data_IF_178674075663
#
_entry.id   IF_178674075663
#
_cell.length_a   1.000
_cell.length_b   1.000
_cell.length_c   1.000
_cell.angle_alpha   90.00
_cell.angle_beta   90.00
_cell.angle_gamma   90.00
#
_symmetry.space_group_name_H-M   'P 1'
#
loop_
_entity.id
_entity.type
_entity.pdbx_description
1 polymer ?
#
# COMPACT_ATOMS: atom_id res chain seq x y z
N UNK A 1 85.93 2.67 -45.48
CA UNK A 1 86.32 4.31 -46.19
C UNK A 1 84.76 5.00 -45.90
N UNK A 2 86.08 6.55 -45.07
CA UNK A 2 85.26 7.74 -44.85
C UNK A 2 84.56 8.30 -45.98
N UNK A 3 83.58 9.28 -45.47
CA UNK A 3 83.11 10.17 -45.76
C UNK A 3 81.21 10.58 -45.71
N UNK A 4 80.39 10.97 -44.51
CA UNK A 4 80.51 12.40 -44.26
C UNK A 4 79.79 13.44 -45.36
N UNK A 5 78.78 13.99 -44.46
CA UNK A 5 78.48 15.63 -45.11
C UNK A 5 76.86 15.62 -45.60
N UNK A 6 76.39 15.59 -44.89
CA UNK A 6 74.98 17.02 -44.62
C UNK A 6 74.18 17.29 -46.40
N UNK A 7 72.94 17.27 -45.99
CA UNK A 7 72.14 17.82 -46.58
C UNK A 7 70.79 17.73 -46.01
N UNK A 8 70.39 18.02 -45.04
CA UNK A 8 69.02 18.85 -45.22
C UNK A 8 68.24 19.16 -45.94
N UNK A 9 66.96 18.86 -45.16
CA UNK A 9 65.77 18.73 -46.04
C UNK A 9 64.19 18.86 -45.42
N UNK A 10 63.96 18.58 -44.36
CA UNK A 10 62.44 18.74 -43.69
C UNK A 10 61.37 18.35 -44.55
N UNK A 11 61.11 17.14 -43.68
CA UNK A 11 59.49 16.89 -43.35
C UNK A 11 59.36 16.69 -41.87
N UNK A 12 58.30 17.44 -40.95
CA UNK A 12 57.99 17.85 -40.25
C UNK A 12 56.93 17.02 -40.15
N UNK A 13 56.32 16.43 -38.80
CA UNK A 13 55.03 16.05 -38.44
C UNK A 13 54.81 14.44 -38.28
N UNK A 14 54.97 13.87 -37.41
CA UNK A 14 53.91 12.82 -36.48
C UNK A 14 53.99 12.38 -35.50
N UNK A 15 54.69 13.19 -34.36
CA UNK A 15 55.48 11.87 -33.31
C UNK A 15 54.96 12.90 -32.05
N UNK A 16 54.26 13.65 -31.62
CA UNK A 16 54.06 14.18 -30.43
C UNK A 16 52.27 14.90 -30.03
N UNK A 17 51.43 13.86 -30.00
CA UNK A 17 50.07 13.49 -30.04
C UNK A 17 49.75 12.87 -28.38
N UNK A 18 50.72 12.58 -27.83
CA UNK A 18 50.28 11.70 -26.57
C UNK A 18 51.15 12.40 -25.24
N UNK A 19 50.58 14.12 -25.57
CA UNK A 19 50.40 14.67 -24.29
C UNK A 19 49.79 14.54 -23.24
N UNK A 20 50.38 14.00 -22.17
CA UNK A 20 49.64 13.47 -21.02
C UNK A 20 48.43 14.71 -20.72
N UNK A 21 46.90 13.72 -21.07
CA UNK A 21 46.31 13.83 -19.65
C UNK A 21 46.32 13.66 -18.42
N UNK A 22 47.29 13.22 -17.77
CA UNK A 22 47.48 13.07 -16.74
C UNK A 22 46.01 14.05 -15.78
N UNK A 23 45.59 13.48 -15.82
CA UNK A 23 44.30 13.98 -15.10
C UNK A 23 44.25 11.91 -14.40
N UNK A 24 44.77 11.55 -13.12
CA UNK A 24 44.67 10.63 -12.40
C UNK A 24 43.42 10.93 -12.01
N UNK A 25 42.19 10.19 -13.05
CA UNK A 25 41.01 9.85 -12.50
C UNK A 25 40.99 8.10 -11.18
N UNK A 26 41.91 8.48 -10.50
CA UNK A 26 41.78 6.93 -9.57
C UNK A 26 40.64 7.65 -9.19
N UNK A 27 39.70 6.73 -9.36
CA UNK A 27 38.45 7.14 -8.26
C UNK A 27 38.77 6.27 -7.25
N UNK A 28 38.27 6.70 -6.12
CA UNK A 28 38.84 6.41 -4.98
C UNK A 28 38.75 5.18 -4.73
N UNK A 29 40.21 4.44 -4.07
CA UNK A 29 40.51 3.10 -3.96
C UNK A 29 40.15 2.69 -3.03
N UNK A 30 39.19 2.01 -2.51
CA UNK A 30 38.44 1.43 -1.34
C UNK A 30 39.37 0.69 -0.94
N UNK A 31 40.01 0.90 0.05
CA UNK A 31 40.47 -0.15 0.89
C UNK A 31 39.56 -1.69 0.87
N UNK A 32 40.09 -2.69 0.96
CA UNK A 32 39.18 -3.76 0.81
C UNK A 32 38.89 -3.90 2.63
N UNK A 33 37.69 -3.79 2.32
CA UNK A 33 36.74 -3.64 4.25
C UNK A 33 36.67 -4.85 4.80
N UNK A 34 37.69 -4.27 5.73
CA UNK A 34 37.66 -5.75 6.95
C UNK A 34 36.28 -5.72 7.86
N UNK A 35 35.47 -5.16 7.52
CA UNK A 35 33.82 -5.19 8.16
C UNK A 35 33.02 -6.12 6.53
N UNK A 36 32.21 -6.50 7.20
CA UNK A 36 31.00 -7.42 6.57
C UNK A 36 30.57 -7.04 5.18
N UNK A 37 30.76 -5.24 5.03
CA UNK A 37 30.15 -4.20 4.07
C UNK A 37 28.93 -4.88 3.30
N UNK A 38 28.10 -4.70 4.39
CA UNK A 38 26.24 -4.53 4.33
C UNK A 38 25.82 -3.24 3.93
N UNK A 39 24.89 -3.99 3.03
CA UNK A 39 23.60 -2.88 2.50
C UNK A 39 22.34 -3.16 2.63
N UNK A 40 21.49 -2.59 2.70
CA UNK A 40 20.00 -2.87 1.96
C UNK A 40 20.14 -2.80 0.51
N UNK A 41 19.39 -3.63 -0.36
CA UNK A 41 18.79 -3.90 -1.77
C UNK A 41 18.30 -1.84 -2.04
N UNK A 42 17.56 -1.38 -1.50
CA UNK A 42 17.19 -0.18 -1.72
C UNK A 42 16.64 0.57 -0.68
N UNK A 43 16.97 1.76 -1.15
CA UNK A 43 16.11 2.91 -0.14
C UNK A 43 15.11 2.82 0.69
N UNK A 44 14.00 2.51 -0.53
CA UNK A 44 12.58 2.54 -0.20
C UNK A 44 12.18 0.62 -0.77
N UNK A 45 11.71 0.01 0.16
CA UNK A 45 11.55 -1.48 -0.58
C UNK A 45 9.65 -1.17 -0.64
N UNK A 46 9.08 -2.16 -1.01
CA UNK A 46 7.57 -2.10 -1.54
C UNK A 46 6.81 -2.20 -0.41
N UNK A 47 6.07 -1.84 -0.39
CA UNK A 47 4.84 -1.94 0.73
C UNK A 47 4.29 -3.16 1.36
N UNK A 48 4.36 -4.00 2.40
CA UNK A 48 4.01 -5.22 2.88
C UNK A 48 2.88 -5.44 3.72
N UNK A 49 2.17 -5.88 3.38
CA UNK A 49 0.51 -6.46 4.24
C UNK A 49 0.71 -7.76 5.00
N UNK A 50 0.76 -7.88 5.74
CA UNK A 50 0.55 -9.28 6.97
C UNK A 50 -0.36 -9.28 7.48
N UNK A 51 -0.74 -10.95 7.70
CA UNK A 51 -1.83 -11.10 8.35
C UNK A 51 -1.86 -10.72 10.00
N UNK A 52 -3.12 -10.21 10.48
CA UNK A 52 -2.84 -10.51 11.86
C UNK A 52 -2.21 -11.20 12.46
N UNK A 53 -2.66 -12.78 12.59
CA UNK A 53 -2.33 -14.13 13.18
C UNK A 53 -1.04 -14.25 12.81
N UNK A 54 0.01 -13.60 12.35
CA UNK A 54 1.34 -13.73 12.19
C UNK A 54 1.89 -12.31 11.12
N UNK A 55 1.89 -11.72 12.23
CA UNK A 55 3.02 -10.49 11.83
C UNK A 55 4.24 -10.33 11.53
N UNK A 56 4.92 -11.36 11.08
CA UNK A 56 5.95 -11.26 10.83
C UNK A 56 6.23 -11.35 9.08
N UNK A 57 7.36 -10.76 8.35
CA UNK A 57 7.94 -10.51 7.40
C UNK A 57 9.27 -10.61 7.14
N UNK A 58 10.07 -10.95 6.07
CA UNK A 58 11.23 -11.02 6.00
C UNK A 58 11.82 -9.63 5.23
N UNK A 59 13.31 -9.44 5.61
CA UNK A 59 13.93 -7.96 5.14
C UNK A 59 15.39 -8.67 4.20
N UNK A 60 15.53 -8.64 2.96
CA UNK A 60 17.05 -9.07 2.38
C UNK A 60 17.95 -8.19 3.01
N UNK A 61 19.34 -8.53 2.89
CA UNK A 61 20.19 -7.56 3.44
C UNK A 61 21.49 -8.32 2.74
N UNK A 62 22.56 -7.73 2.17
CA UNK A 62 23.54 -8.12 1.22
C UNK A 62 24.64 -7.75 1.90
N UNK A 63 25.77 -8.04 1.65
CA UNK A 63 26.95 -7.71 1.78
C UNK A 63 28.20 -8.58 1.23
N UNK A 64 29.32 -7.05 0.92
CA UNK A 64 30.27 -7.10 -0.36
C UNK A 64 31.66 -7.75 -0.13
N UNK A 65 31.48 -8.07 1.68
CA UNK A 65 33.11 -9.06 1.99
C UNK A 65 32.61 -10.36 2.36
N UNK A 66 32.86 -11.50 1.73
CA UNK A 66 32.28 -13.17 1.99
C UNK A 66 33.21 -13.75 2.67
N UNK A 67 34.11 -13.07 2.53
CA UNK A 67 35.09 -13.83 3.32
C UNK A 67 35.49 -15.26 4.63
N UNK A 68 34.86 -14.30 5.63
CA UNK A 68 34.32 -14.54 6.72
C UNK A 68 33.14 -14.62 7.29
N UNK A 69 32.02 -16.02 8.30
CA UNK A 69 30.94 -15.36 8.64
C UNK A 69 30.85 -14.31 9.47
N UNK A 70 29.92 -13.55 9.05
CA UNK A 70 28.88 -12.52 9.64
C UNK A 70 27.44 -12.76 10.45
N UNK A 71 27.91 -11.96 11.75
CA UNK A 71 26.70 -11.95 12.64
C UNK A 71 25.82 -10.34 12.95
N UNK A 72 25.19 -10.07 13.31
CA UNK A 72 24.66 -8.71 14.21
C UNK A 72 23.69 -8.30 14.00
N UNK A 73 23.09 -6.84 14.36
CA UNK A 73 21.45 -6.59 14.54
C UNK A 73 21.30 -5.61 13.80
N UNK A 74 20.09 -5.36 13.81
CA UNK A 74 19.41 -4.33 13.25
C UNK A 74 18.54 -3.43 13.66
N UNK A 75 19.16 -2.01 14.02
CA UNK A 75 17.94 -0.99 14.08
C UNK A 75 16.52 -0.35 13.68
N UNK A 76 15.54 -0.99 14.44
CA UNK A 76 13.82 -0.73 13.58
C UNK A 76 13.31 1.03 14.37
N UNK A 77 12.80 1.63 13.78
CA UNK A 77 11.55 2.58 14.10
C UNK A 77 10.69 2.40 13.23
N UNK A 78 9.45 2.41 14.17
CA UNK A 78 8.07 2.17 13.36
C UNK A 78 7.16 3.36 13.61
N UNK A 79 6.74 3.88 12.74
CA UNK A 79 5.72 5.02 13.02
C UNK A 79 4.46 4.76 12.55
N UNK A 80 3.41 5.27 13.32
CA UNK A 80 1.80 5.14 12.39
C UNK A 80 1.51 6.62 12.69
N UNK A 81 1.38 7.18 11.00
CA UNK A 81 1.41 8.55 10.91
C UNK A 81 2.50 9.12 11.47
N UNK A 82 2.71 10.29 12.59
CA UNK A 82 3.52 10.71 13.13
C UNK A 82 3.76 10.27 14.76
N UNK A 83 3.39 9.27 15.00
CA UNK A 83 3.35 8.95 15.97
C UNK A 83 4.67 7.50 16.07
N UNK A 84 5.71 7.41 17.44
CA UNK A 84 5.64 6.19 17.58
C UNK A 84 5.33 5.02 17.55
N UNK A 85 5.72 3.22 17.16
CA UNK A 85 5.37 2.45 17.80
C UNK A 85 6.47 1.73 18.77
N UNK A 86 5.85 1.72 19.50
CA UNK A 86 7.21 1.10 20.49
C UNK A 86 6.91 -0.61 20.63
N UNK A 87 7.85 -1.28 20.49
CA UNK A 87 7.88 -2.69 20.49
C UNK A 87 8.01 -3.80 19.37
N UNK A 88 8.89 -2.81 18.07
CA UNK A 88 8.76 -3.69 17.05
C UNK A 88 10.02 -4.67 17.12
N UNK A 89 10.36 -5.81 16.38
CA UNK A 89 11.19 -6.31 16.82
C UNK A 89 12.20 -6.89 15.51
N UNK A 90 13.47 -6.80 15.53
CA UNK A 90 14.54 -7.41 14.38
C UNK A 90 15.13 -8.40 14.86
N UNK A 91 14.88 -9.75 14.34
CA UNK A 91 15.91 -10.70 14.20
C UNK A 91 17.61 -10.35 14.05
N UNK A 92 18.26 -10.85 14.89
CA UNK A 92 19.63 -10.80 14.29
C UNK A 92 20.28 -11.35 12.59
N UNK A 93 21.02 -10.48 11.92
CA UNK A 93 21.18 -11.08 10.77
C UNK A 93 22.37 -12.42 11.08
N UNK A 94 22.81 -13.55 9.86
CA UNK A 94 23.78 -14.34 10.12
C UNK A 94 23.99 -14.82 8.68
N UNK A 95 25.69 -14.62 8.37
CA UNK A 95 26.23 -14.45 7.17
C UNK A 95 26.74 -16.26 7.08
N UNK A 96 26.72 -17.15 6.44
CA UNK A 96 27.71 -18.01 6.51
C UNK A 96 29.18 -17.32 5.65
N UNK A 97 30.26 -17.88 5.37
CA UNK A 97 31.41 -17.35 4.57
C UNK A 97 30.76 -18.03 3.34
N UNK A 98 31.33 -17.12 2.48
CA UNK A 98 30.78 -17.46 0.64
C UNK A 98 29.69 -16.93 0.66
N UNK A 99 28.81 -16.58 1.53
CA UNK A 99 27.55 -16.14 1.29
C UNK A 99 27.26 -14.15 1.04
N UNK A 100 26.72 -14.19 0.33
CA UNK A 100 26.27 -12.37 0.38
C UNK A 100 25.05 -12.16 0.20
N UNK A 101 23.96 -12.92 0.88
CA UNK A 101 23.06 -12.52 1.23
C UNK A 101 22.33 -13.20 2.27
N UNK A 102 21.69 -12.57 2.89
CA UNK A 102 20.29 -13.20 3.88
C UNK A 102 19.54 -12.21 4.47
N UNK A 103 18.40 -12.89 5.33
CA UNK A 103 17.11 -12.11 5.40
C UNK A 103 17.15 -12.11 6.71
N UNK A 104 16.73 -11.14 7.52
CA UNK A 104 16.10 -10.74 9.11
C UNK A 104 14.84 -11.00 8.88
N UNK A 105 13.87 -11.04 9.81
CA UNK A 105 13.17 -11.68 10.46
C UNK A 105 12.59 -10.01 10.97
N UNK A 106 11.47 -9.39 10.24
CA UNK A 106 10.51 -8.19 11.09
C UNK A 106 9.08 -8.33 11.96
N UNK A 107 9.01 -8.15 13.05
CA UNK A 107 7.62 -8.35 13.84
C UNK A 107 7.18 -6.94 13.94
N UNK A 108 6.15 -6.86 13.75
CA UNK A 108 5.19 -5.53 13.16
C UNK A 108 3.90 -6.25 14.95
N UNK A 109 4.03 -6.87 15.32
CA UNK A 109 2.79 -7.24 16.24
C UNK A 109 2.27 -6.24 16.87
N UNK A 110 3.26 -4.95 17.89
CA UNK A 110 2.46 -4.00 18.33
C UNK A 110 2.06 -2.64 17.36
N UNK A 111 1.74 -3.15 15.70
CA UNK A 111 1.23 -2.06 14.99
C UNK A 111 -0.20 -2.40 15.05
N UNK A 112 -1.29 -1.18 15.24
CA UNK A 112 -2.33 -1.71 15.04
C UNK A 112 -2.91 -2.33 13.79
N UNK A 113 -4.27 -3.47 14.11
CA UNK A 113 -4.46 -4.03 12.77
C UNK A 113 -5.51 -3.00 12.07
N UNK A 114 -4.89 -3.19 11.04
CA UNK A 114 -6.04 -2.01 9.47
C UNK A 114 -5.18 -0.44 9.78
N UNK A 115 -3.95 -0.27 10.56
CA UNK A 115 -3.24 0.85 10.54
C UNK A 115 -1.47 0.86 9.56
N UNK A 116 -1.63 1.82 9.12
CA UNK A 116 -0.89 1.71 8.30
C UNK A 116 0.42 2.59 8.77
N UNK A 117 1.90 1.40 9.03
CA UNK A 117 2.64 1.60 9.69
C UNK A 117 3.95 2.15 8.22
N UNK A 118 4.58 3.23 8.88
CA UNK A 118 6.06 3.44 8.36
C UNK A 118 7.17 2.78 9.20
N UNK A 119 7.67 1.97 8.41
CA UNK A 119 8.87 0.96 8.79
C UNK A 119 10.22 1.60 8.66
N UNK A 120 11.33 1.87 9.20
CA UNK A 120 12.86 2.29 9.06
C UNK A 120 13.35 1.55 10.01
N UNK A 121 14.81 0.97 8.84
CA UNK A 121 15.75 -0.28 9.75
C UNK A 121 17.00 0.27 9.00
N UNK A 122 17.45 0.35 10.15
CA UNK A 122 19.07 0.70 9.92
C UNK A 122 20.23 0.18 10.74
N UNK A 123 21.16 0.25 9.66
CA UNK A 123 22.64 -0.74 9.52
C UNK A 123 23.37 0.51 10.70
N UNK A 124 24.60 -0.47 11.11
CA UNK A 124 25.34 -0.06 12.23
C UNK A 124 26.49 0.53 11.12
N UNK A 125 26.94 1.84 11.26
CA UNK A 125 27.91 2.46 10.03
C UNK A 125 29.38 1.69 10.15
N UNK A 126 29.25 1.00 11.62
CA UNK A 126 30.82 0.42 11.81
C UNK A 126 30.51 -1.24 10.43
N UNK A 127 29.43 -1.23 10.19
CA UNK A 127 29.46 -2.46 9.40
C UNK A 127 28.99 -2.03 7.82
N UNK A 128 28.80 -1.33 7.48
CA UNK A 128 28.65 -0.64 6.47
C UNK A 128 29.25 -0.80 5.22
N UNK A 129 29.33 -1.00 3.68
CA UNK A 129 29.95 -0.89 2.61
C UNK A 129 30.19 0.68 2.28
N UNK A 130 31.30 0.55 2.03
CA UNK A 130 31.48 2.25 1.18
C UNK A 130 30.29 2.79 0.03
N UNK A 131 29.94 3.52 0.15
CA UNK A 131 28.26 3.65 -1.02
C UNK A 131 26.99 2.91 -0.21
N UNK A 132 26.97 2.10 0.81
CA UNK A 132 26.05 1.33 1.07
C UNK A 132 24.77 2.06 1.58
N UNK A 133 23.68 1.32 0.91
CA UNK A 133 22.35 2.15 1.79
C UNK A 133 22.29 1.48 3.19
N UNK A 134 22.71 2.15 4.01
CA UNK A 134 22.52 1.96 5.32
C UNK A 134 21.44 2.23 6.30
N UNK A 135 20.36 3.03 5.99
CA UNK A 135 18.45 2.80 6.07
C UNK A 135 17.96 2.78 4.84
N UNK A 136 17.05 1.45 4.92
CA UNK A 136 15.34 1.25 3.90
C UNK A 136 14.45 1.72 4.86
N UNK A 137 13.51 2.17 3.93
CA UNK A 137 12.25 2.54 4.62
C UNK A 137 10.97 1.40 3.43
N UNK A 138 9.48 1.06 4.85
CA UNK A 138 8.73 0.57 3.62
C UNK A 138 7.31 0.92 4.48
N UNK A 139 6.53 0.87 3.92
CA UNK A 139 5.16 0.98 4.53
C UNK A 139 4.63 -0.06 4.51
N UNK A 140 4.32 -0.71 6.05
CA UNK A 140 3.46 -2.07 6.56
C UNK A 140 2.32 -1.95 7.15
N UNK A 141 1.13 -2.99 7.35
CA UNK A 141 0.09 -3.06 7.66
C UNK A 141 0.10 -4.38 8.06
N UNK A 142 -0.80 -4.68 9.24
CA UNK A 142 -1.71 -6.21 9.50
C UNK A 142 -3.12 -5.84 9.07
N UNK A 143 -2.95 -6.93 8.19
CA UNK A 143 -4.68 -7.61 7.30
C UNK A 143 -5.52 -7.54 8.46
N UNK A 144 -6.83 -7.15 7.94
CA UNK A 144 -8.25 -7.85 8.98
C UNK A 144 -8.26 -8.98 8.78
N UNK A 145 -8.59 -10.18 9.84
CA UNK A 145 -8.72 -11.12 9.27
C UNK A 145 -10.72 -11.36 9.38
N UNK A 146 -11.02 -11.65 8.01
CA UNK A 146 -12.37 -11.58 7.94
C UNK A 146 -13.49 -12.86 8.29
N UNK A 147 -14.39 -12.70 9.18
CA UNK A 147 -15.13 -13.61 9.79
C UNK A 147 -16.67 -14.18 8.95
N UNK A 148 -16.82 -15.01 8.31
CA UNK A 148 -18.31 -14.76 7.57
C UNK A 148 -19.42 -14.90 8.96
N UNK A 149 -20.58 -13.53 8.78
CA UNK A 149 -21.60 -13.75 9.73
C UNK A 149 -22.68 -14.83 9.02
N UNK A 150 -22.51 -15.29 7.89
CA UNK A 150 -23.68 -15.75 7.01
C UNK A 150 -23.98 -15.02 5.85
N UNK A 151 -25.41 -15.51 5.16
CA UNK A 151 -26.05 -14.56 4.30
C UNK A 151 -26.94 -13.23 5.03
N UNK A 152 -27.02 -11.89 4.78
CA UNK A 152 -27.48 -11.30 5.14
C UNK A 152 -28.53 -10.29 3.72
N UNK A 153 -29.10 -9.33 4.14
CA UNK A 153 -29.93 -8.73 3.46
C UNK A 153 -29.52 -7.38 3.02
N UNK A 154 -29.43 -7.27 1.32
CA UNK A 154 -29.06 -5.82 1.33
C UNK A 154 -30.21 -4.90 0.15
N UNK A 155 -30.50 -3.77 0.61
CA UNK A 155 -31.80 -3.01 0.07
C UNK A 155 -31.01 -2.10 -0.36
N UNK A 156 -31.23 -1.39 -1.38
CA UNK A 156 -31.33 0.17 -1.60
C UNK A 156 -32.53 0.51 -2.26
N UNK A 157 -33.12 1.11 -1.55
CA UNK A 157 -34.59 2.10 -2.34
C UNK A 157 -34.14 2.98 -2.97
N UNK A 158 -33.26 3.25 -3.27
CA UNK A 158 -33.41 4.47 -4.24
C UNK A 158 -33.15 4.18 -5.68
N UNK A 159 -32.61 3.08 -5.92
CA UNK A 159 -32.32 1.87 -6.98
C UNK A 159 -33.73 1.04 -7.40
N UNK A 160 -34.56 0.47 -5.69
CA UNK A 160 -35.38 -0.33 -5.69
C UNK A 160 -34.69 -1.97 -5.96
N UNK A 161 -33.17 -1.72 -5.41
CA UNK A 161 -32.37 -3.17 -5.76
C UNK A 161 -32.77 -3.83 -4.34
N UNK A 162 -32.80 -5.17 -4.43
CA UNK A 162 -32.31 -5.88 -3.31
C UNK A 162 -31.49 -7.64 -3.49
N UNK A 163 -30.94 -7.89 -2.24
CA UNK A 163 -29.89 -9.09 -2.63
C UNK A 163 -29.91 -9.70 -1.20
N UNK A 164 -29.03 -10.63 -1.11
CA UNK A 164 -28.78 -11.49 -0.01
C UNK A 164 -27.61 -11.94 -0.10
N UNK A 165 -26.70 -10.76 0.10
CA UNK A 165 -25.38 -10.93 0.38
C UNK A 165 -24.38 -11.49 1.12
N UNK A 166 -23.42 -12.20 0.98
CA UNK A 166 -22.66 -12.68 2.29
C UNK A 166 -22.06 -11.85 3.05
N UNK A 167 -21.98 -11.56 4.93
CA UNK A 167 -21.37 -10.58 5.32
C UNK A 167 -20.56 -10.87 6.12
N UNK A 168 -19.28 -10.40 5.79
CA UNK A 168 -18.08 -10.88 7.02
C UNK A 168 -17.93 -9.58 8.09
N UNK A 169 -17.52 -9.88 9.36
CA UNK A 169 -17.20 -9.18 10.15
C UNK A 169 -15.55 -9.37 10.03
N UNK A 170 -14.79 -7.79 10.70
CA UNK A 170 -13.65 -8.26 10.49
C UNK A 170 -13.45 -8.85 12.48
N UNK A 171 -12.61 -9.48 12.55
CA UNK A 171 -12.91 -10.53 13.95
C UNK A 171 -11.88 -8.98 15.08
N UNK A 172 -13.27 -8.86 16.04
CA UNK A 172 -12.35 -7.37 17.19
C UNK A 172 -12.80 -6.15 16.83
N UNK A 173 -13.16 -6.32 15.35
CA UNK A 173 -13.59 -4.76 15.03
C UNK A 173 -15.29 -4.45 14.68
N UNK A 174 -15.68 -3.47 14.81
CA UNK A 174 -17.02 -3.20 14.01
C UNK A 174 -17.08 -2.56 12.52
N UNK A 175 -16.13 -3.57 11.83
CA UNK A 175 -15.93 -3.34 10.57
C UNK A 175 -16.58 -4.70 10.01
N UNK A 176 -16.97 -4.10 8.91
CA UNK A 176 -17.65 -5.19 8.20
C UNK A 176 -17.94 -4.93 6.24
N UNK A 177 -18.20 -6.37 5.87
CA UNK A 177 -18.10 -6.23 4.44
C UNK A 177 -19.17 -6.58 3.99
N UNK A 178 -20.37 -5.97 2.98
CA UNK A 178 -21.72 -6.59 2.10
C UNK A 178 -20.81 -7.03 0.87
N UNK A 179 -20.96 -8.31 0.81
CA UNK A 179 -19.80 -8.95 -0.19
C UNK A 179 -20.87 -8.97 -1.69
N UNK A 180 -20.26 -8.53 -2.75
CA UNK A 180 -21.48 -8.28 -4.02
C UNK A 180 -22.76 -7.85 -3.88
N UNK A 181 -22.69 -6.82 -3.35
CA UNK A 181 -24.15 -6.46 -2.91
C UNK A 181 -25.43 -6.35 -4.13
N UNK A 182 -25.20 -6.33 -5.34
CA UNK A 182 -25.66 -5.85 -6.25
C UNK A 182 -26.27 -7.22 -7.38
N UNK A 183 -25.08 -8.20 -7.00
CA UNK A 183 -24.83 -9.22 -8.08
C UNK A 183 -26.22 -10.20 -8.06
N UNK A 184 -27.04 -10.24 -7.12
CA UNK A 184 -28.06 -11.11 -7.28
C UNK A 184 -29.51 -10.20 -7.96
N UNK A 185 -29.65 -9.00 -7.66
CA UNK A 185 -30.69 -7.84 -8.55
C UNK A 185 -29.78 -8.03 -9.57
N UNK A 186 -28.85 -7.69 -10.31
CA UNK A 186 -28.37 -7.73 -11.37
C UNK A 186 -28.59 -8.95 -12.00
N UNK A 187 -28.60 -10.33 -11.60
CA UNK A 187 -29.13 -11.59 -12.33
C UNK A 187 -30.77 -11.54 -12.41
N UNK A 188 -31.84 -10.30 -12.14
CA UNK A 188 -32.96 -10.81 -12.51
C UNK A 188 -33.12 -10.16 -14.07
N UNK A 189 -34.37 -10.70 -14.44
CA UNK A 189 -34.43 -9.89 -15.55
C UNK A 189 -35.24 -8.24 -15.71
N UNK A 190 -35.43 -8.18 -14.62
CA UNK A 190 -35.91 -6.50 -14.21
C UNK A 190 -34.40 -5.50 -14.58
N UNK A 191 -33.43 -6.08 -14.13
CA UNK A 191 -32.22 -5.47 -14.13
C UNK A 191 -31.33 -5.43 -15.76
N UNK A 192 -31.87 -6.38 -16.76
CA UNK A 192 -31.65 -6.90 -17.51
C UNK A 192 -32.63 -5.49 -19.35
N UNK A 193 -33.73 -5.11 -18.68
CA UNK A 193 -34.49 -4.26 -18.85
C UNK A 193 -34.31 -2.69 -18.49
N UNK A 194 -33.32 -1.98 -17.76
CA UNK A 194 -33.16 -0.70 -17.23
C UNK A 194 -31.91 -0.57 -18.46
N UNK A 195 -32.14 0.34 -18.83
CA UNK A 195 -30.95 1.08 -19.59
C UNK A 195 -29.80 1.70 -18.68
N UNK A 196 -29.76 1.85 -17.30
CA UNK A 196 -28.93 2.51 -16.61
C UNK A 196 -27.65 1.17 -15.87
N UNK A 197 -28.40 -0.42 -16.02
CA UNK A 197 -27.61 -1.19 -15.41
C UNK A 197 -26.28 -1.63 -16.03
N UNK A 198 -24.91 -1.61 -15.17
CA UNK A 198 -23.86 -1.68 -15.83
C UNK A 198 -23.39 -3.02 -15.64
N UNK A 199 -22.39 -3.26 -16.44
CA UNK A 199 -21.77 -4.60 -17.04
C UNK A 199 -21.39 -5.21 -15.42
N UNK A 200 -21.14 -4.64 -14.47
CA UNK A 200 -20.56 -5.15 -12.96
C UNK A 200 -21.02 -4.36 -11.84
N UNK A 201 -21.01 -4.36 -10.62
CA UNK A 201 -21.07 -3.67 -9.64
C UNK A 201 -19.75 -3.80 -8.81
N UNK A 202 -19.60 -3.23 -7.11
CA UNK A 202 -18.72 -3.20 -6.32
C UNK A 202 -18.48 -4.55 -6.06
N UNK A 203 -17.78 -5.01 -5.47
CA UNK A 203 -16.94 -6.33 -4.98
C UNK A 203 -17.33 -6.31 -4.09
N UNK A 204 -17.16 -5.21 -2.89
CA UNK A 204 -18.31 -5.65 -1.89
C UNK A 204 -17.90 -4.04 -1.72
N UNK A 205 -19.08 -4.26 0.14
CA UNK A 205 -18.95 -2.35 0.45
C UNK A 205 -18.13 -2.73 2.00
N UNK A 206 -17.58 -2.07 2.38
CA UNK A 206 -17.07 -2.27 3.12
C UNK A 206 -17.29 -1.08 4.09
N UNK A 207 -17.95 -1.28 5.48
CA UNK A 207 -18.64 -0.56 6.53
C UNK A 207 -17.67 -0.52 7.70
N UNK A 208 -17.34 0.93 8.32
CA UNK A 208 -17.09 0.71 9.65
C UNK A 208 -17.47 1.66 10.90
N UNK A 209 -17.78 1.18 12.20
CA UNK A 209 -18.22 2.11 13.38
C UNK A 209 -17.26 3.08 14.00
N UNK A 210 -17.91 4.31 14.03
CA UNK A 210 -17.06 5.47 14.73
C UNK A 210 -17.99 6.25 15.40
N UNK A 211 -17.66 6.47 16.62
CA UNK A 211 -18.74 6.94 17.70
C UNK A 211 -20.11 6.54 17.20
N UNK A 212 -20.38 5.71 17.38
CA UNK A 212 -21.80 4.92 16.78
C UNK A 212 -22.40 5.41 15.71
N UNK A 213 -21.56 5.95 14.65
CA UNK A 213 -21.81 6.64 13.16
C UNK A 213 -21.36 5.34 12.38
N UNK A 214 -22.06 5.12 11.08
CA UNK A 214 -21.37 4.41 10.23
C UNK A 214 -20.50 5.12 9.44
N UNK A 215 -19.61 4.32 8.65
CA UNK A 215 -18.93 5.33 7.83
C UNK A 215 -18.98 4.12 6.49
N UNK A 216 -17.85 4.28 5.01
CA UNK A 216 -17.92 3.56 4.46
C UNK A 216 -16.58 4.34 3.36
N UNK A 217 -16.36 2.94 2.92
CA UNK A 217 -15.49 3.37 1.44
C UNK A 217 -16.12 3.21 0.38
N UNK A 218 -16.32 4.43 -0.41
CA UNK A 218 -17.44 4.69 -1.56
C UNK A 218 -17.24 3.63 -2.65
N UNK A 219 -18.59 3.38 -2.93
CA UNK A 219 -18.49 2.20 -3.65
C UNK A 219 -19.62 2.22 -5.47
N UNK A 220 -18.90 1.37 -6.28
CA UNK A 220 -19.80 1.56 -7.60
C UNK A 220 -20.47 0.96 -7.37
N UNK A 221 -22.58 1.39 -7.65
CA UNK A 221 -23.83 0.98 -7.28
C UNK A 221 -23.86 -0.31 -8.67
N UNK A 222 -23.29 -0.13 -9.65
CA UNK A 222 -23.78 -1.11 -10.62
C UNK A 222 -24.48 -0.48 -11.86
N UNK A 223 -24.59 0.77 -11.48
CA UNK A 223 -25.47 1.57 -11.83
C UNK A 223 -24.48 3.41 -12.92
N UNK A 224 -25.05 3.14 -14.70
CA UNK A 224 -24.15 4.37 -14.91
C UNK A 224 -25.65 5.41 -15.48
N UNK A 225 -25.20 6.54 -14.96
CA UNK A 225 -25.93 7.79 -15.73
C UNK A 225 -26.46 7.28 -17.04
N UNK A 226 -27.38 7.85 -17.33
CA UNK A 226 -28.16 7.28 -19.17
C UNK A 226 -27.35 6.47 -19.64
N UNK A 227 -27.03 5.65 -19.14
CA UNK A 227 -26.22 4.11 -19.66
C UNK A 227 -24.73 4.45 -19.84
N UNK A 228 -24.10 5.94 -19.68
CA UNK A 228 -22.64 5.76 -20.24
C UNK A 228 -22.01 5.17 -19.04
N UNK A 229 -20.76 4.43 -19.68
CA UNK A 229 -20.09 3.60 -18.98
C UNK A 229 -19.01 4.52 -18.53
N UNK A 230 -18.93 5.65 -18.92
CA UNK A 230 -17.99 6.94 -18.37
C UNK A 230 -18.95 7.13 -17.14
N UNK A 231 -20.04 7.62 -17.33
CA UNK A 231 -20.48 7.92 -15.70
C UNK A 231 -20.88 6.64 -14.47
N UNK A 232 -20.11 6.25 -13.83
CA UNK A 232 -20.81 5.47 -13.64
C UNK A 232 -21.11 6.18 -12.09
N UNK A 233 -22.25 5.58 -11.44
CA UNK A 233 -22.74 6.39 -10.01
C UNK A 233 -22.20 5.86 -8.77
N UNK A 234 -21.36 6.63 -8.15
CA UNK A 234 -20.86 6.27 -6.48
C UNK A 234 -21.61 6.27 -5.67
N UNK A 235 -22.09 5.65 -4.86
CA UNK A 235 -21.99 5.76 -3.36
C UNK A 235 -21.69 6.94 -2.36
N UNK A 236 -21.36 7.71 -2.34
CA UNK A 236 -20.31 8.31 -1.46
C UNK A 236 -20.81 8.45 -0.21
N UNK A 237 -19.84 8.44 0.77
CA UNK A 237 -20.20 9.02 2.27
C UNK A 237 -19.69 10.08 2.21
N UNK A 238 -20.99 11.48 3.17
CA UNK A 238 -21.07 12.38 3.33
C UNK A 238 -19.73 13.57 3.49
N UNK A 239 -18.86 12.31 4.50
CA UNK A 239 -17.57 13.21 5.07
C UNK A 239 -16.62 13.05 4.12
N UNK A 240 -16.43 12.61 3.05
CA UNK A 240 -16.02 12.68 1.77
C UNK A 240 -15.91 14.58 0.75
N UNK A 241 -16.74 14.83 1.49
CA UNK A 241 -17.27 15.93 0.99
C UNK A 241 -17.17 17.76 2.58
N UNK A 242 -16.24 18.54 2.15
CA UNK A 242 -15.76 19.71 2.60
C UNK A 242 -17.24 20.50 3.42
N UNK A 243 -18.13 20.69 2.50
CA UNK A 243 -19.43 21.06 2.24
C UNK A 243 -20.46 20.25 3.22
N UNK A 244 -20.48 19.04 3.91
CA UNK A 244 -21.05 18.01 4.48
C UNK A 244 -20.52 17.32 5.41
N UNK A 245 -19.00 17.98 5.78
CA UNK A 245 -18.57 17.66 6.91
C UNK A 245 -18.58 17.91 8.38
N UNK A 246 -20.27 17.22 9.00
CA UNK A 246 -20.59 18.06 10.27
C UNK A 246 -21.65 16.77 10.46
N UNK A 247 -21.56 16.73 11.69
CA UNK A 247 -22.31 15.80 12.53
C UNK A 247 -24.19 15.57 11.57
N UNK A 248 -24.48 16.68 11.49
CA UNK A 248 -25.89 16.54 10.46
C UNK A 248 -26.11 15.45 9.48
N UNK A 249 -24.88 15.80 8.89
CA UNK A 249 -25.00 14.83 7.18
C UNK A 249 -24.49 13.24 7.47
N UNK A 250 -24.06 12.80 8.95
CA UNK A 250 -23.63 11.75 9.14
C UNK A 250 -24.36 10.85 9.88
N UNK A 251 -25.32 11.38 11.20
CA UNK A 251 -26.34 11.07 11.91
C UNK A 251 -27.40 10.32 11.37
N UNK A 252 -27.17 9.86 9.81
CA UNK A 252 -28.29 9.11 9.02
C UNK A 252 -27.57 7.92 9.00
N UNK A 253 -26.50 7.68 9.25
CA UNK A 253 -25.56 6.55 9.01
C UNK A 253 -25.11 5.68 10.35
N UNK A 254 -26.03 4.63 10.42
CA UNK A 254 -25.72 4.02 11.79
C UNK A 254 -26.50 2.85 11.81
N UNK A 255 -26.35 2.33 12.85
CA UNK A 255 -27.35 0.66 13.39
C UNK A 255 -28.26 1.44 14.03
N UNK A 256 -29.86 0.99 13.28
CA UNK A 256 -31.23 1.20 13.78
C UNK A 256 -31.41 0.04 14.94
N UNK A 257 -30.71 -1.23 14.81
CA UNK A 257 -30.55 -1.95 16.13
C UNK A 257 -29.68 -2.99 16.07
N UNK A 258 -29.25 -3.98 16.92
CA UNK A 258 -28.68 -4.75 16.72
C UNK A 258 -28.27 -5.62 15.62
N UNK A 259 -28.80 -5.50 14.66
CA UNK A 259 -28.69 -6.23 13.34
C UNK A 259 -28.85 -5.56 12.19
N UNK A 260 -29.54 -4.03 11.84
CA UNK A 260 -30.07 -3.14 10.45
C UNK A 260 -29.02 -2.17 11.07
N UNK A 261 -27.92 -1.71 9.99
CA UNK A 261 -27.66 -0.89 9.38
C UNK A 261 -28.56 -0.10 8.38
N UNK A 262 -28.50 1.01 8.61
CA UNK A 262 -28.92 2.22 7.63
C UNK A 262 -27.74 3.27 6.80
N UNK A 263 -28.14 3.12 5.72
CA UNK A 263 -26.52 4.05 5.40
C UNK A 263 -27.37 5.04 3.89
N UNK A 264 -26.84 6.45 4.49
CA UNK A 264 -27.63 7.58 4.04
C UNK A 264 -26.80 8.22 2.64
N UNK A 265 -26.13 7.79 1.73
CA UNK A 265 -25.61 7.86 0.16
C UNK A 265 -25.58 9.38 0.32
N UNK A 266 -24.79 9.94 -0.67
CA UNK A 266 -24.61 10.82 -1.40
C UNK A 266 -24.39 10.07 -2.94
N UNK A 267 -25.44 9.45 -3.63
CA UNK A 267 -25.43 9.20 -5.13
C UNK A 267 -24.51 10.11 -6.23
N UNK A 268 -23.25 10.17 -6.45
CA UNK A 268 -22.59 11.17 -7.03
C UNK A 268 -21.87 10.52 -8.26
N UNK A 269 -21.61 11.57 -9.13
CA UNK A 269 -21.41 11.17 -10.88
C UNK A 269 -20.45 12.09 -11.23
N UNK A 270 -19.43 12.16 -11.25
CA UNK A 270 -18.08 12.89 -11.61
C UNK A 270 -18.37 13.86 -12.98
N UNK A 271 -17.64 15.05 -12.88
CA UNK A 271 -18.62 16.05 -14.10
C UNK A 271 -19.78 16.37 -13.80
N UNK A 272 -20.89 15.62 -13.29
CA UNK A 272 -22.32 15.91 -13.27
C UNK A 272 -22.88 16.58 -12.63
N UNK A 273 -22.42 15.81 -10.83
CA UNK A 273 -23.49 16.22 -9.59
C UNK A 273 -24.26 14.93 -9.54
N UNK A 274 -25.40 15.06 -8.76
CA UNK A 274 -25.78 13.58 -8.15
C UNK A 274 -27.43 13.82 -7.25
N UNK A 275 -27.49 12.72 -6.42
CA UNK A 275 -28.58 13.15 -5.82
C UNK A 275 -28.34 13.00 -4.16
N UNK A 276 -28.32 14.02 -3.50
CA UNK A 276 -27.87 14.13 -2.00
C UNK A 276 -28.81 13.31 -1.44
N UNK A 277 -28.57 12.49 -0.50
CA UNK A 277 -29.65 11.72 0.24
C UNK A 277 -28.83 11.58 1.72
N UNK A 278 -27.94 12.36 1.97
CA UNK A 278 -26.97 11.94 3.13
C UNK A 278 -27.53 12.95 4.40
N UNK A 279 -29.06 13.31 4.16
CA UNK A 279 -29.88 13.42 5.29
C UNK A 279 -31.34 12.67 5.49
N UNK A 280 -31.30 11.37 4.82
CA UNK A 280 -32.30 10.54 4.37
C UNK A 280 -32.19 9.53 5.29
N UNK A 281 -33.46 8.56 6.10
CA UNK A 281 -33.39 7.92 6.50
C UNK A 281 -33.84 6.70 5.06
N UNK A 282 -34.12 5.23 5.69
CA UNK A 282 -34.05 4.69 4.99
C UNK A 282 -33.32 3.94 3.29
N UNK A 283 -33.03 5.23 2.63
CA UNK A 283 -31.53 5.30 1.42
C UNK A 283 -31.52 3.52 1.33
N UNK A 284 -30.34 3.10 2.34
CA UNK A 284 -29.70 1.62 2.00
C UNK A 284 -29.90 1.39 3.26
N UNK A 285 -30.19 0.03 3.19
CA UNK A 285 -30.87 -1.07 4.25
C UNK A 285 -29.89 -1.94 4.22
N UNK A 286 -29.09 -2.47 5.34
CA UNK A 286 -28.49 -3.80 5.32
C UNK A 286 -29.42 -4.43 6.56
N UNK A 287 -29.55 -5.57 6.40
CA UNK A 287 -29.47 -6.81 7.71
C UNK A 287 -28.56 -7.61 8.02
N UNK A 288 -28.15 -7.81 9.17
CA UNK A 288 -27.53 -8.59 9.15
C UNK A 288 -27.67 -10.10 9.67
N UNK A 289 -26.85 -10.97 9.38
CA UNK A 289 -27.84 -12.38 9.62
C UNK A 289 -28.49 -12.68 11.47
#
# INVERSE_FOLDING_TARGET
MRINKKIFGLAIVAAALFTSCNKDNEGAIYKSQTNAGLSFTAATLTTVEVPASNPVFDVEIVRGNTAEAATGTINASLKAGDNEVSGVTVSSYSFAAGENRTTVKVDISPLEVGVAGTLTLTLADADASVGAITATTLKCSKAYEWVSLGKGTFQDNFFGMESTPEILKAQGFDRYRVMAPCEDFRAQAIAGGDDWAAASSAPYIELWVEDGLVFWNDWFTGQNYDGDKNQPIMACHASGWSSMATADFWQHSKFLDAKTIQLAPYYYIDGVGGWNNTQKDGVVIITLP
#
